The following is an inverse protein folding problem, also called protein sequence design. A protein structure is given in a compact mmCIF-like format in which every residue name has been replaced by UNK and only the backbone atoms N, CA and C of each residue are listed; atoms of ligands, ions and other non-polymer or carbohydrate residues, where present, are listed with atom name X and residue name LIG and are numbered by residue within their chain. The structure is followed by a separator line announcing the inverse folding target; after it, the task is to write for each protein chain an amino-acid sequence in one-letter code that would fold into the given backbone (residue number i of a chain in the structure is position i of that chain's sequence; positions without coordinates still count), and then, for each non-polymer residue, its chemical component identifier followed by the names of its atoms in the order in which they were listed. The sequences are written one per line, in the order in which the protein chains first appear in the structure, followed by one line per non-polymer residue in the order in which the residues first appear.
data_IF_631429384310
#
_entry.id   IF_631429384310
#
_cell.length_a   1.000
_cell.length_b   1.000
_cell.length_c   1.000
_cell.angle_alpha   90.00
_cell.angle_beta   90.00
_cell.angle_gamma   90.00
#
_symmetry.space_group_name_H-M   'P 1'
#
loop_
_entity.id
_entity.type
_entity.pdbx_description
1 polymer ?
#
# COMPACT_ATOMS: atom_id res chain seq x y z
N UNK A 1 -31.43 -27.90 2.10
CA UNK A 1 -30.35 -27.34 1.64
C UNK A 1 -30.68 -25.81 1.71
N UNK A 2 -29.57 -25.31 2.19
CA UNK A 2 -29.44 -23.94 1.99
C UNK A 2 -28.43 -23.27 0.81
N UNK A 3 -28.76 -22.21 -0.05
CA UNK A 3 -27.79 -21.19 -0.63
C UNK A 3 -27.43 -20.33 0.09
N UNK A 4 -25.97 -19.94 0.12
CA UNK A 4 -26.07 -18.81 0.13
C UNK A 4 -24.47 -18.23 -0.61
N UNK A 5 -24.69 -16.77 -0.94
CA UNK A 5 -23.35 -16.58 -1.27
C UNK A 5 -22.61 -15.31 -0.52
N UNK A 6 -21.16 -16.04 -0.26
CA UNK A 6 -20.27 -15.70 1.05
C UNK A 6 -18.84 -15.11 -0.35
N UNK A 7 -18.45 -14.14 0.56
CA UNK A 7 -17.75 -13.62 0.08
C UNK A 7 -15.98 -14.01 0.39
N UNK A 8 -14.82 -13.93 -0.53
CA UNK A 8 -14.00 -14.78 -0.78
C UNK A 8 -12.74 -14.07 -0.89
N UNK A 9 -12.26 -13.40 0.63
CA UNK A 9 -10.68 -12.97 0.46
C UNK A 9 -9.36 -13.87 0.00
N UNK A 10 -8.75 -13.23 -0.70
CA UNK A 10 -7.46 -13.62 -1.04
C UNK A 10 -7.11 -14.18 -2.80
N UNK A 11 -8.66 -14.35 -3.22
CA UNK A 11 -8.29 -14.69 -4.57
C UNK A 11 -7.88 -14.08 -5.47
N UNK A 12 -6.73 -14.03 -6.33
CA UNK A 12 -5.54 -13.25 -6.81
C UNK A 12 -5.87 -13.81 -8.53
N UNK A 13 -6.46 -15.42 -9.04
CA UNK A 13 -6.51 -15.66 -10.20
C UNK A 13 -8.09 -16.92 -10.69
N UNK A 14 -7.82 -17.35 -11.72
CA UNK A 14 -8.86 -18.43 -12.01
C UNK A 14 -8.83 -19.23 -11.75
N UNK A 15 -7.24 -20.01 -11.61
CA UNK A 15 -6.82 -20.74 -10.77
C UNK A 15 -7.32 -21.04 -9.30
N UNK A 16 -6.83 -19.89 -8.40
CA UNK A 16 -7.22 -19.78 -6.70
C UNK A 16 -8.74 -20.19 -6.71
N UNK A 17 -9.67 -19.34 -7.88
CA UNK A 17 -10.86 -19.71 -7.52
C UNK A 17 -11.19 -21.27 -8.11
N UNK A 18 -10.78 -21.92 -8.47
CA UNK A 18 -11.20 -23.36 -8.85
C UNK A 18 -10.61 -24.03 -7.60
N UNK A 19 -9.45 -23.48 -7.06
CA UNK A 19 -8.82 -24.16 -5.90
C UNK A 19 -9.83 -24.27 -4.43
N UNK A 20 -10.42 -22.65 -4.60
CA UNK A 20 -11.56 -22.47 -3.43
C UNK A 20 -12.93 -23.18 -3.79
N UNK A 21 -13.49 -23.45 -5.19
CA UNK A 21 -14.36 -24.16 -5.28
C UNK A 21 -14.60 -25.41 -5.16
N UNK A 22 -13.43 -26.49 -5.27
CA UNK A 22 -12.73 -27.61 -5.13
C UNK A 22 -12.92 -28.03 -3.70
N UNK A 23 -12.17 -27.10 -2.66
CA UNK A 23 -12.08 -27.32 -1.81
C UNK A 23 -13.43 -27.28 -0.40
N UNK A 24 -14.00 -26.05 -1.37
CA UNK A 24 -15.54 -26.53 -0.31
C UNK A 24 -16.68 -27.44 -1.11
N UNK A 25 -16.74 -28.01 -2.40
CA UNK A 25 -17.30 -29.21 -3.10
C UNK A 25 -16.72 -30.45 -2.01
N UNK A 26 -15.61 -30.25 -2.14
CA UNK A 26 -14.98 -31.79 -1.28
C UNK A 26 -15.55 -31.55 0.43
N UNK A 27 -16.45 -31.21 0.47
CA UNK A 27 -16.96 -30.80 2.06
C UNK A 27 -18.26 -31.71 2.37
N UNK A 28 -17.72 -32.46 3.41
CA UNK A 28 -19.42 -33.55 3.66
C UNK A 28 -20.36 -32.78 4.01
N UNK A 29 -21.75 -32.64 3.28
CA UNK A 29 -22.67 -32.36 3.56
C UNK A 29 -22.90 -30.51 2.37
N UNK A 30 -21.77 -30.34 1.75
CA UNK A 30 -22.02 -29.32 0.39
C UNK A 30 -22.64 -29.85 -0.90
N UNK A 31 -23.67 -29.36 -1.79
CA UNK A 31 -24.61 -30.28 -2.68
C UNK A 31 -23.87 -29.48 -4.32
N UNK A 32 -23.70 -28.25 -4.00
CA UNK A 32 -23.18 -27.60 -4.87
C UNK A 32 -22.03 -26.07 -4.51
N UNK A 33 -21.20 -26.12 -4.61
CA UNK A 33 -20.13 -24.84 -4.72
C UNK A 33 -20.04 -24.36 -5.68
N UNK A 34 -19.82 -22.97 -6.21
CA UNK A 34 -19.78 -22.26 -7.35
C UNK A 34 -19.00 -20.96 -7.09
N UNK A 35 -17.86 -20.67 -7.81
CA UNK A 35 -17.02 -19.51 -7.38
C UNK A 35 -17.35 -18.27 -8.73
N UNK A 36 -17.71 -16.87 -8.72
CA UNK A 36 -17.75 -16.28 -9.17
C UNK A 36 -16.27 -15.37 -9.17
N UNK A 37 -15.40 -15.34 -9.66
CA UNK A 37 -14.24 -14.89 -9.78
C UNK A 37 -14.17 -13.41 -9.70
N UNK A 38 -14.87 -12.62 -10.52
CA UNK A 38 -15.37 -11.65 -10.77
C UNK A 38 -15.62 -10.62 -9.96
N UNK A 39 -16.52 -10.94 -8.76
CA UNK A 39 -17.47 -10.78 -7.92
C UNK A 39 -16.57 -10.80 -6.89
N UNK A 40 -15.59 -11.88 -6.62
CA UNK A 40 -14.72 -12.18 -5.35
C UNK A 40 -16.01 -13.14 -4.71
N UNK A 41 -16.76 -13.79 -5.12
CA UNK A 41 -17.70 -14.19 -4.01
C UNK A 41 -17.65 -15.85 -4.72
N UNK A 42 -18.48 -16.70 -3.61
CA UNK A 42 -18.20 -18.35 -3.64
C UNK A 42 -20.02 -18.40 -3.18
N UNK A 43 -20.92 -19.23 -4.06
CA UNK A 43 -22.28 -19.80 -4.11
C UNK A 43 -21.87 -20.86 -3.52
N UNK A 44 -22.85 -21.19 -2.11
CA UNK A 44 -22.28 -22.70 -1.53
C UNK A 44 -23.99 -23.21 -1.54
N UNK A 45 -24.70 -24.60 -1.85
CA UNK A 45 -25.67 -25.00 -1.61
C UNK A 45 -25.34 -25.71 -0.33
N UNK A 46 -25.51 -26.03 0.49
CA UNK A 46 -25.13 -26.75 1.95
C UNK A 46 -26.17 -27.70 2.27
N UNK A 47 -26.27 -28.68 3.74
CA UNK A 47 -26.91 -28.60 4.58
C UNK A 47 -26.55 -28.27 6.06
N UNK A 48 -27.20 -27.26 6.34
CA UNK A 48 -26.49 -26.75 8.10
C UNK A 48 -26.52 -27.84 9.11
N UNK A 49 -27.43 -29.09 8.88
CA UNK A 49 -27.64 -30.16 9.78
C UNK A 49 -26.37 -31.01 10.04
N UNK A 50 -25.24 -30.56 8.88
CA UNK A 50 -24.55 -31.52 8.64
C UNK A 50 -22.94 -30.44 8.59
N UNK A 51 -22.79 -29.73 8.12
CA UNK A 51 -22.19 -28.75 8.12
C UNK A 51 -22.21 -27.07 8.51
N UNK A 52 -21.55 -26.73 8.95
CA UNK A 52 -21.52 -25.10 9.40
C UNK A 52 -20.82 -24.74 8.67
N UNK A 53 -20.90 -23.40 8.31
CA UNK A 53 -20.44 -21.91 7.88
C UNK A 53 -18.86 -21.78 8.08
N UNK A 54 -18.46 -22.10 9.54
CA UNK A 54 -17.42 -21.59 10.38
C UNK A 54 -16.79 -22.71 9.97
N UNK A 55 -17.25 -24.62 9.87
CA UNK A 55 -15.89 -25.19 9.36
C UNK A 55 -15.83 -25.24 8.05
N UNK A 56 -16.33 -24.60 6.85
CA UNK A 56 -16.03 -24.25 5.56
C UNK A 56 -14.64 -22.75 5.78
N UNK A 57 -15.28 -22.41 6.58
CA UNK A 57 -14.35 -21.04 6.64
C UNK A 57 -13.05 -21.38 6.96
N UNK A 58 -12.72 -22.37 8.03
CA UNK A 58 -11.42 -23.24 8.62
C UNK A 58 -10.93 -23.83 7.22
N UNK A 59 -11.98 -24.89 6.66
CA UNK A 59 -11.31 -25.73 5.43
C UNK A 59 -10.57 -24.76 4.42
N UNK A 60 -11.36 -23.80 4.29
CA UNK A 60 -10.58 -22.33 2.87
C UNK A 60 -9.94 -21.70 3.39
N UNK A 61 -9.64 -21.43 4.86
CA UNK A 61 -8.26 -21.12 5.63
C UNK A 61 -7.10 -21.80 5.61
N UNK A 62 -7.51 -23.12 5.65
CA UNK A 62 -6.35 -23.95 5.43
C UNK A 62 -5.84 -24.36 3.75
N UNK A 63 -6.51 -23.71 2.98
CA UNK A 63 -6.16 -23.69 1.55
C UNK A 63 -5.24 -22.47 1.52
N UNK A 64 -5.48 -21.80 2.25
CA UNK A 64 -4.85 -20.05 2.09
C UNK A 64 -5.79 -19.01 1.77
N UNK A 65 -7.05 -19.04 1.76
CA UNK A 65 -8.06 -18.06 1.05
C UNK A 65 -9.02 -17.78 2.78
N UNK A 66 -9.78 -17.02 2.92
CA UNK A 66 -10.37 -16.15 3.91
C UNK A 66 -12.09 -16.33 3.23
N UNK A 67 -13.10 -17.10 3.85
CA UNK A 67 -14.22 -17.01 4.01
C UNK A 67 -15.19 -16.25 4.56
N UNK A 68 -15.59 -14.47 4.09
CA UNK A 68 -16.22 -13.55 5.48
C UNK A 68 -17.81 -13.92 5.50
N UNK A 69 -17.88 -14.77 6.35
CA UNK A 69 -18.60 -15.26 7.06
C UNK A 69 -19.77 -14.81 8.16
N UNK A 70 -18.36 -13.71 9.01
CA UNK A 70 -19.25 -12.71 10.10
C UNK A 70 -18.99 -11.55 9.26
N UNK A 71 -20.49 -11.05 9.54
CA UNK A 71 -20.59 -9.59 9.25
C UNK A 71 -20.73 -9.03 10.65
N UNK A 72 -19.60 -9.43 11.86
CA UNK A 72 -19.93 -8.82 12.78
C UNK A 72 -19.32 -7.42 12.85
N UNK A 73 -20.29 -5.96 12.88
CA UNK A 73 -20.15 -4.84 13.03
C UNK A 73 -18.65 -4.72 13.74
N UNK A 74 -18.15 -5.58 14.61
CA UNK A 74 -16.60 -5.29 15.52
C UNK A 74 -15.69 -5.31 14.33
N UNK A 75 -15.86 -6.54 13.34
CA UNK A 75 -14.76 -6.60 12.32
C UNK A 75 -14.96 -5.27 11.06
N UNK A 76 -16.11 -4.87 11.07
CA UNK A 76 -16.43 -3.73 10.00
C UNK A 76 -15.85 -2.16 11.21
N UNK A 77 -16.30 -2.17 11.98
CA UNK A 77 -15.40 -0.67 12.88
C UNK A 77 -13.90 -1.34 13.24
N UNK A 78 -13.60 -2.13 12.62
CA UNK A 78 -11.58 -2.07 13.04
C UNK A 78 -11.32 -2.10 11.51
N UNK A 79 -11.96 -2.88 10.87
CA UNK A 79 -11.55 -2.19 9.12
C UNK A 79 -11.78 -0.67 8.93
N UNK A 80 -12.88 0.61 9.94
CA UNK A 80 -13.08 1.67 9.72
C UNK A 80 -11.91 2.58 10.48
N UNK A 81 -11.71 1.97 11.31
CA UNK A 81 -10.23 2.35 12.39
C UNK A 81 -9.40 2.39 11.50
N UNK A 82 -8.94 1.28 10.70
CA UNK A 82 -7.67 1.48 9.73
C UNK A 82 -7.72 1.93 8.66
N UNK A 83 -8.69 1.90 7.96
CA UNK A 83 -9.37 3.14 6.26
C UNK A 83 -9.10 4.11 7.38
N UNK A 84 -9.68 4.91 8.37
CA UNK A 84 -9.46 6.11 8.52
C UNK A 84 -7.76 6.43 9.27
N UNK A 85 -7.31 5.64 9.50
CA UNK A 85 -5.62 5.71 9.84
C UNK A 85 -4.92 5.57 8.58
N UNK A 86 -5.06 5.28 7.66
CA UNK A 86 -4.69 5.33 6.51
C UNK A 86 -4.79 6.36 5.55
N UNK A 87 -6.26 6.98 5.87
CA UNK A 87 -6.82 8.08 5.37
C UNK A 87 -6.03 9.29 6.08
N UNK A 88 -5.87 9.43 7.46
CA UNK A 88 -5.03 10.18 7.60
C UNK A 88 -3.78 10.48 7.70
N UNK A 89 -3.10 9.16 7.07
CA UNK A 89 -2.13 9.42 7.00
C UNK A 89 -1.57 9.64 5.18
N UNK A 90 -2.67 9.50 4.40
CA UNK A 90 -2.45 10.17 2.98
C UNK A 90 -2.75 11.44 3.46
N UNK A 91 -3.90 11.92 3.80
CA UNK A 91 -4.20 13.39 4.24
C UNK A 91 -2.93 14.45 4.64
N UNK A 92 -2.26 13.36 5.72
CA UNK A 92 -1.02 14.32 6.29
C UNK A 92 0.29 13.97 5.05
N UNK A 93 0.03 13.02 4.40
CA UNK A 93 1.83 13.31 3.27
C UNK A 93 0.90 14.45 2.34
N UNK A 94 -0.52 14.67 1.90
CA UNK A 94 -0.94 15.32 0.71
C UNK A 94 -0.51 16.85 1.53
N UNK A 95 -0.95 17.21 2.54
CA UNK A 95 -1.04 18.14 3.20
C UNK A 95 0.48 18.92 3.23
N UNK A 96 1.30 17.53 3.33
CA UNK A 96 2.72 18.35 3.69
C UNK A 96 3.39 18.16 2.19
N UNK A 97 2.77 17.14 1.39
CA UNK A 97 3.75 17.40 0.04
C UNK A 97 3.15 18.70 -1.04
N UNK A 98 2.42 19.24 -0.82
CA UNK A 98 1.69 20.07 -1.51
C UNK A 98 1.96 21.54 -1.75
N UNK A 99 2.45 21.94 -0.37
CA UNK A 99 3.36 23.12 0.07
C UNK A 99 4.64 22.87 -0.65
N UNK A 100 5.11 21.91 -0.57
CA UNK A 100 6.57 22.08 -1.23
C UNK A 100 6.41 21.79 -2.84
N UNK A 101 5.58 20.97 -3.13
CA UNK A 101 5.27 21.33 -4.50
C UNK A 101 5.17 23.07 -4.98
N UNK A 102 4.47 23.54 -4.18
CA UNK A 102 3.84 25.74 -4.91
C UNK A 102 5.03 25.91 -4.65
N UNK A 103 5.60 25.77 -3.78
CA UNK A 103 7.05 26.31 -3.26
C UNK A 103 8.22 26.04 -4.44
N UNK A 104 8.58 25.12 -4.51
CA UNK A 104 9.42 24.48 -5.73
C UNK A 104 9.16 25.43 -6.92
N UNK A 105 7.55 25.52 -7.33
CA UNK A 105 7.42 26.57 -8.44
C UNK A 105 7.24 27.95 -8.61
N UNK A 106 7.86 28.65 -7.30
CA UNK A 106 7.71 29.58 -7.08
C UNK A 106 9.36 30.01 -7.05
N UNK A 107 9.40 31.19 -7.50
CA UNK A 107 11.21 32.00 -7.61
C UNK A 107 11.90 32.17 -6.33
N UNK A 108 10.70 31.78 -4.81
CA UNK A 108 11.12 31.59 -3.67
C UNK A 108 12.17 30.30 -3.72
N UNK A 109 11.70 29.06 -4.68
CA UNK A 109 12.30 27.82 -4.67
C UNK A 109 14.13 27.72 -5.25
N UNK A 110 13.84 29.02 -6.16
CA UNK A 110 15.86 29.29 -6.93
C UNK A 110 16.50 30.27 -5.80
N UNK A 111 16.05 30.77 -4.66
CA UNK A 111 16.73 31.03 -3.75
C UNK A 111 17.26 30.69 -3.02
N UNK A 112 18.78 31.07 -2.49
CA UNK A 112 19.13 30.21 -1.34
C UNK A 112 18.71 29.90 -0.28
N UNK A 113 18.11 30.56 0.50
CA UNK A 113 16.93 30.20 1.42
C UNK A 113 15.74 29.41 1.36
N UNK A 114 15.37 29.54 0.28
CA UNK A 114 14.25 28.84 -0.08
C UNK A 114 14.47 27.20 -0.79
N UNK A 115 15.76 27.12 -1.11
CA UNK A 115 16.26 25.88 -1.04
C UNK A 115 16.68 24.58 -0.21
N UNK A 116 17.13 25.44 1.24
CA UNK A 116 17.24 25.05 2.49
C UNK A 116 16.05 24.63 2.98
N UNK A 117 15.14 25.54 2.73
CA UNK A 117 13.51 25.84 3.38
C UNK A 117 13.10 24.01 2.74
N UNK A 118 13.30 24.20 1.51
CA UNK A 118 12.50 23.17 0.58
C UNK A 118 13.48 21.50 1.19
N UNK A 119 14.42 21.69 1.24
CA UNK A 119 15.60 20.37 1.79
C UNK A 119 15.00 19.97 3.47
N UNK A 120 14.60 20.94 4.15
CA UNK A 120 14.28 21.26 5.53
C UNK A 120 12.76 20.37 5.36
N UNK A 121 11.57 20.75 4.66
CA UNK A 121 10.74 20.50 4.56
C UNK A 121 10.20 18.93 4.06
N UNK A 122 11.12 18.63 3.18
CA UNK A 122 10.82 17.37 2.54
C UNK A 122 11.74 16.18 3.37
N UNK A 123 12.66 16.92 4.07
CA UNK A 123 13.31 15.76 4.99
C UNK A 123 12.56 15.59 6.18
N UNK A 124 11.52 16.32 6.21
CA UNK A 124 10.41 15.96 7.34
C UNK A 124 9.29 15.42 6.76
N UNK A 125 8.72 15.48 6.07
CA UNK A 125 7.61 14.57 4.97
C UNK A 125 8.77 12.94 4.82
N UNK A 126 9.63 13.04 4.35
CA UNK A 126 10.46 11.81 4.08
C UNK A 126 10.48 10.83 5.80
N UNK A 127 10.72 11.39 6.90
CA UNK A 127 11.08 10.70 7.89
C UNK A 127 9.69 10.91 8.91
N UNK A 128 8.58 11.51 8.32
CA UNK A 128 7.39 11.64 9.04
C UNK A 128 6.61 10.56 7.98
N UNK A 129 6.14 10.61 7.25
CA UNK A 129 5.16 9.72 6.47
C UNK A 129 6.38 8.90 5.87
N UNK A 130 7.23 8.61 5.36
CA UNK A 130 8.36 8.15 4.53
C UNK A 130 8.72 6.66 5.84
N UNK A 131 8.49 7.17 6.64
CA UNK A 131 9.54 6.12 7.61
C UNK A 131 9.24 4.32 7.57
N UNK A 132 7.85 4.24 7.30
CA UNK A 132 7.36 3.00 7.31
C UNK A 132 8.03 2.08 5.89
N UNK A 133 8.17 2.75 4.80
CA UNK A 133 8.67 2.44 3.75
C UNK A 133 10.36 2.67 3.66
N UNK A 134 11.04 3.41 4.71
CA UNK A 134 12.51 3.28 4.48
C UNK A 134 12.80 1.76 5.45
N UNK A 135 11.76 1.69 6.86
CA UNK A 135 12.24 0.33 7.97
C UNK A 135 12.08 -0.94 6.63
N UNK A 136 10.61 -0.52 6.28
CA UNK A 136 10.68 -2.01 5.02
C UNK A 136 11.76 -2.26 4.23
N UNK A 137 12.18 -1.11 3.64
CA UNK A 137 12.94 -1.30 2.46
C UNK A 137 14.12 -2.10 2.63
N UNK A 138 14.80 -1.25 4.13
CA UNK A 138 16.16 -1.70 4.64
C UNK A 138 15.78 -3.10 5.22
N UNK A 139 14.67 -3.98 5.93
CA UNK A 139 14.46 -5.49 5.93
C UNK A 139 14.59 -6.30 4.85
N UNK A 140 13.94 -5.66 3.78
CA UNK A 140 14.33 -6.45 2.43
C UNK A 140 15.53 -6.61 1.85
N UNK A 141 15.96 -5.47 1.91
CA UNK A 141 17.60 -5.48 1.68
C UNK A 141 18.80 -6.34 2.83
N UNK A 142 18.77 -6.58 3.57
CA UNK A 142 18.83 -7.22 4.43
C UNK A 142 18.69 -8.75 4.24
N UNK A 143 17.31 -9.39 3.68
CA UNK A 143 16.78 -10.27 3.27
C UNK A 143 17.00 -10.73 1.85
N UNK A 144 18.19 -9.69 0.88
CA UNK A 144 18.36 -10.01 -0.24
C UNK A 144 17.39 -10.05 -1.06
N UNK A 145 16.22 -9.09 -1.06
CA UNK A 145 14.89 -9.26 -1.78
C UNK A 145 14.40 -7.72 -1.97
N UNK A 146 13.72 -7.25 -3.16
CA UNK A 146 13.13 -6.03 -3.44
C UNK A 146 12.01 -6.36 -4.05
N UNK A 147 11.58 -5.18 -3.24
CA UNK A 147 9.79 -5.12 -3.48
C UNK A 147 9.31 -3.42 -3.65
N UNK A 148 8.03 -3.28 -3.97
CA UNK A 148 7.45 -1.73 -4.04
C UNK A 148 8.54 -0.69 -3.05
N UNK A 149 8.44 -1.02 -1.87
CA UNK A 149 9.12 -0.39 -0.85
C UNK A 149 10.42 -0.08 -1.05
N UNK A 150 11.17 -0.96 -1.62
CA UNK A 150 12.72 -0.74 -1.90
C UNK A 150 13.26 0.37 -3.05
N UNK A 151 11.97 0.45 -4.12
CA UNK A 151 11.88 1.35 -5.20
C UNK A 151 11.46 2.62 -4.45
N UNK A 152 10.65 2.97 -3.86
CA UNK A 152 10.37 3.79 -3.46
C UNK A 152 11.51 4.32 -2.49
N UNK A 153 11.85 3.81 -1.24
CA UNK A 153 13.27 4.47 -0.80
C UNK A 153 14.38 4.96 -1.24
N UNK A 154 14.70 4.02 -2.54
CA UNK A 154 15.78 3.81 -3.55
C UNK A 154 15.48 5.60 -4.59
N UNK A 155 14.66 5.67 -4.87
CA UNK A 155 14.18 6.86 -5.25
C UNK A 155 14.29 8.37 -5.36
N UNK A 156 13.19 8.01 -3.65
CA UNK A 156 13.14 9.20 -2.75
C UNK A 156 14.77 9.99 -1.93
N UNK A 157 15.31 8.62 -1.53
CA UNK A 157 16.78 9.20 -1.33
C UNK A 157 17.60 9.55 -1.90
N UNK A 158 17.50 8.86 -3.20
CA UNK A 158 18.71 9.62 -4.37
C UNK A 158 18.18 10.58 -4.67
N UNK A 159 17.15 11.39 -4.86
CA UNK A 159 16.53 12.71 -5.48
C UNK A 159 16.74 13.71 -4.20
N UNK A 160 16.46 13.08 -2.86
CA UNK A 160 17.17 14.32 -2.06
C UNK A 160 18.14 14.43 -2.00
N UNK A 161 19.25 13.41 -1.39
CA UNK A 161 20.86 13.39 -1.89
C UNK A 161 21.63 14.38 -2.98
N UNK A 162 20.96 13.79 -3.72
CA UNK A 162 21.55 14.62 -5.56
C UNK A 162 21.00 15.88 -5.12
N UNK A 163 19.99 16.51 -4.61
CA UNK A 163 19.37 17.58 -4.15
C UNK A 163 19.94 18.41 -3.65
N UNK A 164 20.76 18.09 -2.35
CA UNK A 164 21.19 18.48 -1.12
C UNK A 164 22.62 18.18 -1.85
N UNK A 165 23.26 17.88 -2.37
CA UNK A 165 24.59 17.97 -3.46
C UNK A 165 24.82 18.58 -3.86
N UNK A 166 23.67 19.72 -4.82
CA UNK A 166 23.62 20.59 -5.75
C UNK A 166 23.50 22.21 -4.68
N UNK A 167 22.90 21.58 -3.42
CA UNK A 167 22.97 23.12 -2.22
C UNK A 167 24.78 23.06 -2.39
N UNK A 168 24.88 21.55 -1.48
CA UNK A 168 26.21 22.02 -0.70
C UNK A 168 27.43 22.71 -1.66
N UNK A 169 27.31 22.16 -3.14
CA UNK A 169 28.20 22.43 -3.66
C UNK A 169 28.04 23.19 -5.23
N UNK A 170 27.31 24.23 -4.86
CA UNK A 170 27.51 25.64 -5.56
C UNK A 170 28.36 25.11 -7.14
N UNK A 171 29.15 25.88 -6.81
CA UNK A 171 30.28 25.93 -7.77
C UNK A 171 30.19 24.49 -8.86
N UNK A 172 30.31 23.15 -8.57
CA UNK A 172 30.00 21.91 -9.45
C UNK A 172 28.51 22.45 -9.97
N UNK A 173 27.77 22.72 -9.40
CA UNK A 173 25.83 22.98 -10.08
C UNK A 173 26.70 24.39 -11.26
N UNK A 174 27.03 24.96 -11.31
CA UNK A 174 27.42 26.40 -12.17
C UNK A 174 28.08 25.75 -13.28
N UNK A 175 29.24 25.40 -12.78
CA UNK A 175 30.32 24.52 -14.27
C UNK A 175 29.22 24.02 -14.87
N UNK A 176 28.33 23.02 -14.61
CA UNK A 176 27.73 22.07 -15.25
C UNK A 176 26.62 22.78 -16.24
N UNK A 177 26.21 23.56 -15.70
CA UNK A 177 24.87 24.49 -16.31
C UNK A 177 23.66 23.74 -15.61
N UNK A 178 23.35 23.39 -14.37
CA UNK A 178 22.29 22.63 -13.59
C UNK A 178 21.44 23.65 -12.99
N UNK A 179 21.79 24.84 -13.22
CA UNK A 179 20.84 25.93 -12.74
C UNK A 179 20.14 26.04 -11.35
N UNK A 180 20.66 25.28 -10.07
CA UNK A 180 20.26 24.78 -8.60
C UNK A 180 18.88 24.16 -9.04
N UNK A 181 18.10 23.54 -10.06
CA UNK A 181 17.35 23.15 -9.98
C UNK A 181 17.88 21.55 -9.67
N UNK A 182 16.42 21.84 -8.29
CA UNK A 182 16.19 20.44 -7.06
C UNK A 182 15.01 19.82 -7.40
N UNK A 183 15.12 18.55 -7.10
CA UNK A 183 13.93 17.23 -7.11
C UNK A 183 13.57 17.09 -5.79
N UNK A 184 13.79 18.22 -4.65
CA UNK A 184 13.00 17.86 -3.55
C UNK A 184 11.25 17.59 -3.93
N UNK A 185 10.68 18.36 -4.22
CA UNK A 185 9.12 18.20 -4.90
C UNK A 185 9.02 16.89 -5.29
N UNK A 186 9.96 16.04 -6.41
CA UNK A 186 9.93 14.83 -6.82
C UNK A 186 9.63 13.53 -5.28
N UNK A 187 10.52 14.03 -4.59
CA UNK A 187 10.67 12.84 -3.76
C UNK A 187 9.76 12.93 -2.61
N UNK A 188 8.70 14.04 -2.25
CA UNK A 188 8.01 14.81 -1.83
C UNK A 188 6.69 13.98 -1.99
N UNK A 189 6.47 14.48 -3.12
CA UNK A 189 5.18 13.75 -4.51
C UNK A 189 5.34 12.26 -4.15
N UNK A 190 6.63 11.77 -4.94
CA UNK A 190 6.61 10.00 -4.64
C UNK A 190 5.91 9.65 -3.35
N UNK A 191 6.64 10.37 -2.35
CA UNK A 191 6.04 9.67 -0.86
C UNK A 191 4.80 9.82 -0.50
N UNK A 192 3.93 10.98 -1.02
CA UNK A 192 2.72 10.88 -1.03
C UNK A 192 1.72 10.72 -1.76
N UNK A 193 1.95 10.11 -2.96
CA UNK A 193 1.61 9.72 -3.92
C UNK A 193 1.35 7.81 -3.45
N UNK A 194 1.98 7.43 -2.72
CA UNK A 194 2.73 5.83 -2.18
C UNK A 194 2.09 5.41 -0.78
#
# INVERSE_FOLDING_TARGET
MVKKTIPVLDMSCAVCAGNVERTVAGLEGVASASVNFSANTITVEYDPKTIDLRRMQQAVRNAGYDLVIDETKEVEEEERKRYKALRRRLVAAWVAAVPVMVLSMTDMGMTACGRWLLAALTAIVLIYSGREFYVRAWKMLCRRSANMDTLVALSTASAWLFSLFLIVFPDFSNAHGLGGHVYFDSAAMIAAFV
#
